data_IF_707268248381
#
_entry.id   IF_707268248381
#
_cell.length_a   1.000
_cell.length_b   1.000
_cell.length_c   1.000
_cell.angle_alpha   90.00
_cell.angle_beta   90.00
_cell.angle_gamma   90.00
#
_symmetry.space_group_name_H-M   'P 1'
#
loop_
_entity.id
_entity.type
_entity.pdbx_description
1 polymer ?
#
# COMPACT_ATOMS: atom_id res chain seq x y z
N UNK A 1 -4.25 -8.66 15.10
CA UNK A 1 -4.51 -9.30 13.97
C UNK A 1 -4.09 -8.29 13.28
N UNK A 2 -2.94 -8.49 12.01
CA UNK A 2 -3.15 -7.28 10.69
C UNK A 2 -3.56 -8.21 9.55
N UNK A 3 -4.06 -7.15 8.68
CA UNK A 3 -4.92 -8.02 7.47
C UNK A 3 -4.16 -7.05 5.94
N UNK A 4 -3.66 -7.70 5.18
CA UNK A 4 -2.79 -6.80 4.19
C UNK A 4 -3.58 -7.44 2.63
N UNK A 5 -4.25 -7.01 1.50
CA UNK A 5 -4.44 -7.57 0.39
C UNK A 5 -3.38 -6.99 -0.89
N UNK A 6 -2.75 -8.47 -0.91
CA UNK A 6 -1.89 -8.16 -2.26
C UNK A 6 -2.40 -8.94 -3.11
N UNK A 7 -2.02 -8.77 -4.56
CA UNK A 7 -2.59 -9.17 -5.28
C UNK A 7 -2.24 -7.85 -7.02
N UNK A 8 -2.44 -8.14 -8.07
CA UNK A 8 -2.01 -7.87 -9.41
C UNK A 8 -2.92 -6.34 -9.39
N UNK A 9 -2.69 -5.10 -9.88
CA UNK A 9 -3.70 -4.15 -10.47
C UNK A 9 -5.08 -4.43 -11.11
N UNK A 10 -6.42 -3.84 -10.77
CA UNK A 10 -7.46 -4.69 -11.27
C UNK A 10 -8.10 -6.08 -10.70
N UNK A 11 -7.17 -6.51 -9.41
CA UNK A 11 -7.99 -8.04 -9.17
C UNK A 11 -9.05 -7.52 -8.03
N UNK A 12 -9.15 -6.37 -7.62
CA UNK A 12 -10.70 -5.95 -6.51
C UNK A 12 -10.60 -5.86 -5.67
N UNK A 13 -8.77 -6.00 -5.15
CA UNK A 13 -8.24 -5.50 -3.93
C UNK A 13 -9.29 -4.35 -3.10
N UNK A 14 -9.13 -3.30 -4.05
CA UNK A 14 -9.66 -2.15 -3.05
C UNK A 14 -11.01 -2.46 -3.14
N UNK A 15 -12.11 -2.60 -4.00
CA UNK A 15 -13.61 -3.19 -3.30
C UNK A 15 -13.63 -4.34 -2.23
N UNK A 16 -12.92 -5.14 -2.55
CA UNK A 16 -12.99 -6.47 -1.10
C UNK A 16 -12.50 -5.92 0.17
N UNK A 17 -11.26 -4.85 0.37
CA UNK A 17 -10.69 -4.53 1.39
C UNK A 17 -11.91 -3.71 1.91
N UNK A 18 -12.24 -2.49 1.02
CA UNK A 18 -13.59 -1.64 1.65
C UNK A 18 -14.80 -2.32 2.41
N UNK A 19 -15.36 -2.99 1.85
CA UNK A 19 -16.44 -4.27 2.27
C UNK A 19 -15.67 -4.77 3.71
N UNK A 20 -14.78 -5.53 3.77
CA UNK A 20 -14.01 -6.05 4.71
C UNK A 20 -13.71 -5.29 6.04
N UNK A 21 -13.05 -4.17 5.55
CA UNK A 21 -12.82 -3.03 6.42
C UNK A 21 -14.13 -2.10 7.19
N UNK A 22 -14.90 -2.26 6.14
CA UNK A 22 -16.36 -1.99 6.88
C UNK A 22 -17.04 -2.86 8.08
N UNK A 23 -17.01 -4.06 7.78
CA UNK A 23 -17.58 -5.72 8.38
C UNK A 23 -16.60 -5.40 9.71
N UNK A 24 -15.27 -5.41 9.64
CA UNK A 24 -14.86 -5.63 10.83
C UNK A 24 -14.06 -4.53 11.70
N UNK A 25 -14.86 -3.36 11.25
CA UNK A 25 -14.10 -1.97 11.98
C UNK A 25 -13.25 -1.85 11.99
N UNK A 26 -12.85 -2.28 11.05
CA UNK A 26 -10.74 -1.39 10.34
C UNK A 26 -11.12 -0.03 9.61
N UNK A 27 -10.04 0.39 9.51
CA UNK A 27 -10.01 1.27 8.78
C UNK A 27 -9.10 0.66 7.03
N UNK A 28 -9.62 1.58 5.90
CA UNK A 28 -8.99 0.87 4.85
C UNK A 28 -8.15 1.85 4.26
N UNK A 29 -7.10 1.86 3.55
CA UNK A 29 -5.95 2.51 3.38
C UNK A 29 -5.35 2.23 2.07
N UNK A 30 -5.28 3.29 1.00
CA UNK A 30 -4.61 2.36 -0.59
C UNK A 30 -2.77 3.19 -0.26
N UNK A 31 -1.83 2.52 -0.10
CA UNK A 31 -0.75 2.76 0.08
C UNK A 31 -0.35 3.96 -0.96
N UNK A 32 -0.54 3.81 -2.25
CA UNK A 32 -0.35 4.64 -3.15
C UNK A 32 -0.84 6.51 -2.79
N UNK A 33 -1.81 6.20 -1.83
CA UNK A 33 -2.68 7.99 -1.63
C UNK A 33 -1.30 8.32 -0.29
N UNK A 34 -1.00 7.71 0.32
CA UNK A 34 0.41 8.03 1.55
C UNK A 34 1.64 7.84 0.48
N UNK A 35 1.88 7.33 -0.47
CA UNK A 35 2.49 7.53 -1.02
C UNK A 35 2.66 8.91 -1.54
N UNK A 36 1.75 9.40 -2.31
CA UNK A 36 1.52 11.12 -2.80
C UNK A 36 1.66 11.58 -1.88
N UNK A 37 0.61 11.73 -0.84
CA UNK A 37 0.89 12.60 0.20
C UNK A 37 2.68 12.92 1.06
N UNK A 38 3.39 11.95 0.86
CA UNK A 38 4.12 11.74 1.24
C UNK A 38 5.28 12.35 0.64
N UNK A 39 5.09 12.12 -0.53
CA UNK A 39 6.29 13.07 -1.58
C UNK A 39 5.89 14.51 -2.21
N UNK A 40 4.35 14.50 -1.95
CA UNK A 40 3.85 15.49 -2.73
C UNK A 40 4.04 15.75 -4.20
N UNK A 41 3.80 14.97 -4.65
CA UNK A 41 4.47 14.50 -6.58
C UNK A 41 3.30 13.25 -6.53
N UNK A 42 3.02 13.78 -8.05
CA UNK A 42 2.92 11.97 -8.67
C UNK A 42 3.80 10.95 -8.50
N UNK A 43 3.15 9.74 -8.56
CA UNK A 43 3.85 8.92 -7.99
C UNK A 43 5.14 8.00 -9.26
N UNK A 44 4.65 8.42 -10.70
CA UNK A 44 5.53 8.05 -11.63
C UNK A 44 6.84 9.27 -11.49
N UNK A 45 6.37 10.26 -11.09
CA UNK A 45 7.60 11.09 -10.52
C UNK A 45 8.64 11.15 -9.71
N UNK A 46 7.79 10.33 -8.78
CA UNK A 46 8.76 9.26 -7.53
C UNK A 46 9.51 8.57 -8.18
N UNK A 47 9.01 7.74 -8.76
CA UNK A 47 9.49 6.79 -9.11
C UNK A 47 11.18 7.46 -9.96
N UNK A 48 10.70 7.54 -11.12
CA UNK A 48 11.69 8.47 -12.11
C UNK A 48 12.74 9.15 -11.02
N UNK A 49 12.27 10.13 -10.03
CA UNK A 49 13.46 10.52 -9.01
C UNK A 49 13.88 9.56 -8.08
N UNK A 50 13.52 8.63 -7.54
CA UNK A 50 14.20 7.74 -6.39
C UNK A 50 14.47 6.27 -7.42
N UNK A 51 14.08 5.80 -8.26
CA UNK A 51 13.70 4.38 -9.06
C UNK A 51 12.91 3.73 -8.32
N UNK A 52 12.88 2.61 -8.52
CA UNK A 52 11.70 1.35 -7.90
C UNK A 52 11.95 1.15 -6.92
N UNK A 53 13.67 0.67 -6.46
CA UNK A 53 13.90 0.39 -5.25
C UNK A 53 13.46 1.53 -3.86
N UNK A 54 14.07 2.77 -4.54
CA UNK A 54 13.67 3.61 -3.38
C UNK A 54 12.09 3.59 -3.51
N UNK A 55 11.14 3.61 -4.27
CA UNK A 55 9.96 3.63 -4.05
C UNK A 55 9.18 2.51 -3.49
N UNK A 56 9.72 1.06 -3.39
CA UNK A 56 9.40 0.29 -2.66
C UNK A 56 9.99 0.07 -1.40
N UNK A 57 11.06 0.50 -0.99
CA UNK A 57 11.42 0.96 0.25
C UNK A 57 10.37 1.62 1.18
N UNK A 58 10.09 3.21 -0.13
CA UNK A 58 9.41 3.87 0.91
C UNK A 58 7.71 3.51 0.84
N UNK A 59 7.44 2.23 -0.10
CA UNK A 59 5.77 1.64 0.73
C UNK A 59 5.95 1.13 1.66
N UNK A 60 7.71 0.02 1.76
CA UNK A 60 7.09 -0.91 2.51
C UNK A 60 7.17 -0.16 4.00
N UNK A 61 8.23 1.44 4.50
CA UNK A 61 8.37 1.91 5.27
C UNK A 61 6.98 1.88 5.49
N UNK A 62 5.96 2.61 4.81
CA UNK A 62 4.29 3.39 5.46
C UNK A 62 3.77 1.38 5.72
N UNK A 63 4.12 0.68 4.74
CA UNK A 63 3.10 -0.42 5.65
C UNK A 63 3.73 -0.76 7.12
N UNK A 64 4.79 -0.73 7.17
CA UNK A 64 4.95 -1.08 8.65
C UNK A 64 4.88 -0.19 9.63
N UNK A 65 4.82 1.25 9.58
CA UNK A 65 4.28 2.32 9.98
C UNK A 65 2.92 2.13 10.40
N UNK A 66 2.08 1.25 9.32
CA UNK A 66 0.35 1.06 9.71
C UNK A 66 0.35 -0.20 10.58
N UNK A 67 1.22 -0.88 9.99
CA UNK A 67 1.08 -2.66 11.16
C UNK A 67 1.46 -2.04 12.45
N UNK A 68 2.63 -0.98 12.70
CA UNK A 68 2.70 -0.61 14.61
C UNK A 68 1.79 0.56 14.78
N UNK A 69 1.00 0.88 14.26
CA UNK A 69 -0.36 1.77 15.06
C UNK A 69 -1.14 0.76 15.79
N UNK A 70 -1.62 1.72 16.98
CA UNK A 70 -2.81 0.87 17.80
C UNK A 70 -3.91 0.75 16.71
N UNK A 71 -4.19 2.00 16.11
CA UNK A 71 -5.34 1.59 14.67
C UNK A 71 -4.94 0.36 13.79
N UNK A 72 -6.51 -0.12 13.68
CA UNK A 72 -6.40 -1.25 12.73
C UNK A 72 -6.52 -0.85 11.37
N UNK A 73 -6.11 -1.03 10.29
CA UNK A 73 -5.55 -0.79 8.59
C UNK A 73 -5.79 -2.23 8.16
N UNK A 74 -7.05 -2.13 6.64
CA UNK A 74 -6.09 -2.90 5.67
C UNK A 74 -5.56 -2.27 4.92
N UNK A 75 -4.15 -2.28 4.80
CA UNK A 75 -3.24 -1.71 3.40
C UNK A 75 -3.60 -2.46 1.98
N UNK A 76 -4.08 -1.53 1.03
CA UNK A 76 -3.82 -2.48 -0.11
C UNK A 76 -1.85 -1.58 -1.08
N UNK A 77 -0.86 -2.10 -0.72
CA UNK A 77 0.31 -1.91 -1.32
C UNK A 77 0.04 -2.09 -2.74
N UNK A 78 0.33 -1.39 -3.69
CA UNK A 78 0.94 -1.69 -5.15
C UNK A 78 1.64 -2.91 -5.46
N UNK A 79 1.37 -3.70 -6.10
CA UNK A 79 3.09 -4.44 -6.74
C UNK A 79 2.58 -4.21 -7.84
N UNK A 80 4.03 -3.25 -8.22
CA UNK A 80 4.33 -2.80 -9.38
C UNK A 80 4.59 -4.07 -10.28
N UNK A 81 4.38 -4.07 -11.50
CA UNK A 81 4.89 -5.35 -12.59
C UNK A 81 6.25 -5.37 -12.63
N UNK A 82 7.31 -5.03 -12.31
CA UNK A 82 8.47 -5.22 -12.41
C UNK A 82 8.94 -5.90 -11.16
N UNK A 83 7.90 -6.06 -10.09
CA UNK A 83 8.73 -5.97 -8.43
C UNK A 83 7.56 -7.00 -8.00
N UNK A 84 7.59 -8.08 -8.60
CA UNK A 84 6.37 -8.78 -7.25
C UNK A 84 6.84 -10.01 -6.05
N UNK A 85 8.56 -9.34 -6.11
CA UNK A 85 9.18 -10.62 -5.65
C UNK A 85 9.63 -10.04 -3.95
N UNK A 86 9.25 -8.53 -3.86
CA UNK A 86 9.82 -8.25 -2.60
C UNK A 86 8.73 -8.39 -1.10
N UNK A 87 7.82 -9.15 -1.18
CA UNK A 87 6.54 -9.40 -0.36
C UNK A 87 6.65 -10.67 0.73
N UNK A 88 7.98 -11.70 0.00
CA UNK A 88 8.19 -12.83 0.52
C UNK A 88 9.43 -12.85 1.54
#
# INVERSE_FOLDING_TARGET
MNITLIGMAGAGKSTIGKALADKIGYGFVDTDDLLRERFGKELYNVIDEIGDEGFIKAETEIVLSLMSSKDKYIPIPKLHPNHITSFY
#
